data_IF_830412026112
#
_entry.id   IF_830412026112
#
_cell.length_a   1.000
_cell.length_b   1.000
_cell.length_c   1.000
_cell.angle_alpha   90.00
_cell.angle_beta   90.00
_cell.angle_gamma   90.00
#
_symmetry.space_group_name_H-M   'P 1'
#
loop_
_entity.id
_entity.type
_entity.pdbx_description
1 polymer ?
#
# COMPACT_ATOMS: atom_id res chain seq x y z
N UNK A 1 -31.83 19.42 21.42
CA UNK A 1 -30.86 20.64 20.72
C UNK A 1 -30.56 20.81 19.20
N UNK A 2 -31.51 21.37 18.39
CA UNK A 2 -30.83 21.46 17.19
C UNK A 2 -29.06 22.30 16.42
N UNK A 3 -28.71 21.30 15.85
CA UNK A 3 -27.07 21.97 15.02
C UNK A 3 -27.22 23.75 14.96
N UNK A 4 -26.43 24.49 15.67
CA UNK A 4 -26.15 26.19 14.84
C UNK A 4 -25.67 25.54 12.97
N UNK A 5 -26.25 26.39 12.46
CA UNK A 5 -26.08 26.52 11.29
C UNK A 5 -24.84 27.62 10.28
N UNK A 6 -24.08 27.31 9.69
CA UNK A 6 -23.33 28.37 9.02
C UNK A 6 -23.90 28.13 7.63
N UNK A 7 -24.07 29.45 7.13
CA UNK A 7 -24.58 29.90 5.77
C UNK A 7 -25.78 28.91 5.59
N UNK A 8 -26.57 28.26 6.18
CA UNK A 8 -27.69 27.18 6.15
C UNK A 8 -27.11 25.27 6.37
N UNK A 9 -25.78 25.44 6.14
CA UNK A 9 -25.57 24.39 6.40
C UNK A 9 -25.03 23.91 8.05
N UNK A 10 -25.33 22.32 8.61
CA UNK A 10 -25.31 21.75 10.05
C UNK A 10 -24.03 21.69 10.22
N UNK A 11 -23.80 22.54 11.39
CA UNK A 11 -22.39 22.29 11.90
C UNK A 11 -22.50 20.73 12.50
N UNK A 12 -21.29 20.01 11.46
CA UNK A 12 -20.72 18.61 12.64
C UNK A 12 -19.71 18.92 12.93
N UNK A 13 -19.56 18.65 14.23
CA UNK A 13 -18.28 19.09 14.76
C UNK A 13 -17.18 17.60 14.07
N UNK A 14 -15.72 18.05 14.55
CA UNK A 14 -14.91 17.00 13.64
C UNK A 14 -15.02 15.71 14.03
N UNK A 15 -15.99 15.00 14.94
CA UNK A 15 -15.93 13.93 15.54
C UNK A 15 -17.37 13.31 14.57
N UNK A 16 -17.86 14.24 13.83
CA UNK A 16 -18.94 13.38 13.50
C UNK A 16 -18.73 12.55 12.40
N UNK A 17 -18.04 12.94 11.68
CA UNK A 17 -17.40 11.87 10.64
C UNK A 17 -17.10 10.74 10.77
N UNK A 18 -16.15 10.42 11.79
CA UNK A 18 -15.53 9.46 12.53
C UNK A 18 -16.32 8.61 13.38
N UNK A 19 -16.90 9.15 14.02
CA UNK A 19 -18.50 8.51 14.90
C UNK A 19 -19.46 7.71 13.98
N UNK A 20 -19.86 8.64 12.77
CA UNK A 20 -20.62 7.84 12.02
C UNK A 20 -19.95 6.47 11.28
N UNK A 21 -18.95 6.95 10.54
CA UNK A 21 -18.28 5.94 10.07
C UNK A 21 -17.89 4.57 10.95
N UNK A 22 -17.50 4.57 12.54
CA UNK A 22 -16.92 3.52 13.45
C UNK A 22 -17.78 2.48 13.20
N UNK A 23 -19.59 3.50 13.24
CA UNK A 23 -20.76 2.29 13.66
C UNK A 23 -21.05 1.76 12.04
N UNK A 24 -20.40 2.00 11.14
CA UNK A 24 -20.62 1.42 9.81
C UNK A 24 -19.56 0.96 9.23
N UNK A 25 -18.39 0.64 9.51
CA UNK A 25 -17.10 0.47 8.57
C UNK A 25 -16.07 0.05 9.49
N UNK A 26 -15.57 -1.26 9.35
CA UNK A 26 -14.60 -1.85 10.19
C UNK A 26 -13.13 -1.39 9.74
N UNK A 27 -12.40 -1.15 10.18
CA UNK A 27 -11.14 -0.62 10.23
C UNK A 27 -10.10 -1.84 10.34
N UNK A 28 -9.17 -2.29 9.50
CA UNK A 28 -8.07 -3.09 9.46
C UNK A 28 -6.88 -2.05 9.72
N UNK A 29 -6.17 -2.28 11.09
CA UNK A 29 -4.67 -1.91 11.00
C UNK A 29 -3.80 -2.92 10.89
N UNK A 30 -2.98 -2.60 9.62
CA UNK A 30 -1.73 -2.95 8.86
C UNK A 30 -0.37 -2.60 9.15
N UNK A 31 0.32 -3.37 9.38
CA UNK A 31 2.36 -2.93 9.12
C UNK A 31 2.34 -2.28 7.58
N UNK A 32 2.57 -1.19 7.79
CA UNK A 32 3.27 -0.24 6.70
C UNK A 32 4.84 -0.86 5.85
N UNK A 33 5.02 -1.58 6.82
CA UNK A 33 6.49 -1.92 6.32
C UNK A 33 7.15 -2.28 5.12
N UNK A 34 8.13 -1.70 4.28
CA UNK A 34 7.93 -1.44 3.00
C UNK A 34 6.76 -1.78 2.13
N UNK A 35 5.53 -1.27 2.04
CA UNK A 35 4.71 -1.12 1.29
C UNK A 35 4.60 -0.26 -0.03
N UNK A 36 5.53 0.91 0.19
CA UNK A 36 6.00 1.96 -0.69
C UNK A 36 7.04 1.41 -1.76
N UNK A 37 7.70 0.74 -1.55
CA UNK A 37 9.18 0.18 -2.14
C UNK A 37 9.10 -0.73 -2.64
N UNK A 38 7.65 -1.90 -2.26
CA UNK A 38 8.06 -3.44 -3.31
C UNK A 38 7.12 -3.12 -4.25
N UNK A 39 7.34 -3.70 -5.05
CA UNK A 39 6.43 -4.24 -6.28
C UNK A 39 4.97 -4.92 -6.31
N UNK A 40 4.20 -5.23 -6.36
CA UNK A 40 2.57 -5.83 -6.13
C UNK A 40 2.93 -6.75 -6.71
N UNK A 41 3.26 -7.06 -7.96
CA UNK A 41 3.40 -8.02 -8.93
C UNK A 41 4.55 -8.67 -8.90
N UNK A 42 5.60 -9.00 -8.60
CA UNK A 42 7.08 -9.72 -8.15
C UNK A 42 7.13 -9.65 -6.71
N UNK A 43 6.78 -8.88 -6.08
CA UNK A 43 7.22 -8.49 -4.57
C UNK A 43 8.87 -8.13 -4.73
N UNK A 44 9.78 -7.51 -5.87
CA UNK A 44 11.07 -7.24 -6.12
C UNK A 44 10.99 -5.72 -5.17
N UNK A 45 11.62 -4.98 -4.62
CA UNK A 45 12.67 -3.89 -4.51
C UNK A 45 11.96 -2.79 -5.94
N UNK A 46 11.53 -2.06 -5.50
CA UNK A 46 11.13 -0.73 -6.56
C UNK A 46 12.31 0.18 -6.90
N UNK A 47 12.94 1.12 -7.74
CA UNK A 47 13.72 2.22 -7.81
C UNK A 47 13.18 3.12 -7.90
N UNK A 48 13.72 4.58 -7.58
CA UNK A 48 13.39 5.39 -8.22
C UNK A 48 13.43 5.92 -9.48
N UNK A 49 12.89 6.27 -10.53
CA UNK A 49 13.18 6.72 -11.93
C UNK A 49 14.71 8.05 -11.84
N UNK A 50 15.13 7.98 -13.01
CA UNK A 50 16.10 8.91 -13.31
C UNK A 50 15.23 9.67 -14.27
N UNK A 51 15.44 11.41 -13.85
CA UNK A 51 15.13 12.08 -15.22
C UNK A 51 16.16 12.97 -15.73
N UNK A 52 17.10 12.96 -16.78
CA UNK A 52 17.76 13.94 -17.28
C UNK A 52 17.13 15.12 -17.27
N UNK A 53 17.85 16.18 -17.04
CA UNK A 53 17.54 17.70 -16.76
C UNK A 53 18.56 18.14 -18.24
N UNK A 54 18.31 19.29 -18.55
CA UNK A 54 18.70 19.88 -19.92
C UNK A 54 20.53 20.09 -19.78
N UNK A 55 20.97 19.88 -18.48
CA UNK A 55 22.23 20.17 -18.19
C UNK A 55 22.81 18.57 -17.88
N UNK A 56 22.70 17.88 -18.59
CA UNK A 56 23.47 16.63 -17.94
C UNK A 56 22.60 16.33 -16.96
N UNK A 57 22.63 16.61 -16.04
CA UNK A 57 22.38 16.29 -14.70
C UNK A 57 21.27 15.53 -13.93
N UNK A 58 21.40 13.48 -13.69
CA UNK A 58 20.27 12.96 -12.83
C UNK A 58 19.74 13.18 -12.23
N UNK A 59 18.14 13.60 -12.39
CA UNK A 59 17.61 14.08 -10.87
C UNK A 59 16.66 13.19 -10.54
N UNK A 60 16.37 12.43 -9.16
CA UNK A 60 15.53 11.70 -9.10
C UNK A 60 14.01 12.03 -9.20
N UNK A 61 13.18 11.37 -9.57
CA UNK A 61 11.78 11.62 -9.82
C UNK A 61 10.72 11.09 -8.33
N UNK A 62 10.43 12.13 -7.74
CA UNK A 62 9.94 11.79 -6.87
C UNK A 62 8.05 11.66 -7.01
N UNK A 63 7.67 10.69 -6.02
CA UNK A 63 6.26 10.42 -6.12
C UNK A 63 6.05 9.29 -6.99
N UNK A 64 7.13 8.65 -7.89
CA UNK A 64 6.99 7.36 -8.84
C UNK A 64 8.24 6.40 -8.40
N UNK A 65 7.73 4.99 -8.98
CA UNK A 65 8.53 4.01 -8.33
C UNK A 65 8.69 3.17 -9.46
N UNK A 66 9.63 2.43 -10.41
CA UNK A 66 9.65 1.51 -10.99
C UNK A 66 10.32 0.69 -10.66
N UNK A 67 9.74 -0.90 -11.16
CA UNK A 67 10.31 -2.32 -11.17
C UNK A 67 10.80 -2.91 -12.64
N UNK A 68 12.51 -2.48 -11.72
CA UNK A 68 13.10 -2.96 -13.25
C UNK A 68 13.41 -4.76 -13.28
N UNK A 69 12.52 -5.56 -12.84
CA UNK A 69 12.67 -6.84 -12.48
C UNK A 69 11.78 -7.50 -13.98
N UNK A 70 13.03 -8.21 -15.16
CA UNK A 70 12.23 -8.37 -16.19
C UNK A 70 11.45 -9.45 -16.51
N UNK A 71 11.31 -10.22 -16.25
CA UNK A 71 10.15 -10.81 -15.13
C UNK A 71 8.82 -10.64 -14.82
N UNK A 72 8.99 -9.47 -14.47
CA UNK A 72 7.75 -8.58 -13.63
C UNK A 72 6.80 -8.48 -14.56
N UNK A 73 5.40 -9.18 -14.21
CA UNK A 73 3.96 -9.17 -14.89
C UNK A 73 3.99 -7.69 -15.47
N UNK A 74 4.19 -6.74 -14.79
CA UNK A 74 3.95 -5.46 -14.82
C UNK A 74 4.75 -4.63 -15.84
N UNK A 75 5.88 -4.94 -15.85
CA UNK A 75 7.69 -4.70 -17.04
C UNK A 75 7.15 -5.22 -18.34
N UNK A 76 6.53 -6.67 -18.18
CA UNK A 76 6.08 -7.21 -19.31
C UNK A 76 4.60 -6.55 -20.32
N UNK A 77 4.14 -5.85 -19.44
CA UNK A 77 2.93 -5.27 -19.84
C UNK A 77 3.32 -3.61 -20.09
N UNK A 78 4.41 -3.25 -19.85
CA UNK A 78 4.99 -1.78 -19.91
C UNK A 78 4.07 -1.06 -19.48
N UNK A 79 3.96 -1.32 -18.14
CA UNK A 79 3.19 -0.76 -16.52
C UNK A 79 4.25 -0.67 -16.10
N UNK A 80 5.21 -1.20 -16.14
CA UNK A 80 6.34 -0.82 -15.09
C UNK A 80 6.88 -0.07 -13.67
N UNK A 81 6.47 1.63 -14.35
CA UNK A 81 5.97 2.67 -13.24
C UNK A 81 4.64 2.74 -12.44
N UNK A 82 4.79 3.22 -11.42
CA UNK A 82 3.68 2.99 -10.24
C UNK A 82 3.75 4.64 -9.69
N UNK A 83 2.53 5.00 -9.27
CA UNK A 83 2.20 6.10 -8.30
C UNK A 83 2.56 5.44 -7.06
N UNK A 84 3.71 6.24 -5.96
CA UNK A 84 4.09 5.27 -4.68
C UNK A 84 2.84 5.54 -3.77
N UNK A 85 1.98 7.05 -3.76
CA UNK A 85 1.02 6.72 -2.97
C UNK A 85 -0.05 5.45 -3.36
N UNK A 86 -0.28 5.23 -4.48
CA UNK A 86 -1.55 4.12 -5.07
C UNK A 86 -1.24 3.03 -4.68
N UNK A 87 0.18 2.93 -5.13
CA UNK A 87 1.34 1.39 -5.06
C UNK A 87 1.13 0.84 -3.17
N UNK A 88 1.11 1.75 -2.60
CA UNK A 88 1.27 2.40 -1.03
C UNK A 88 -0.06 1.35 -0.46
N UNK A 89 -1.14 2.22 -0.59
CA UNK A 89 -2.51 1.69 -0.26
C UNK A 89 -2.54 0.20 -1.23
N UNK A 90 -2.42 0.26 -2.76
CA UNK A 90 -2.70 -1.45 -2.87
C UNK A 90 -2.22 -2.51 -2.01
N UNK A 91 -0.85 -2.01 -1.86
CA UNK A 91 0.05 -3.12 -0.94
C UNK A 91 -0.16 -3.11 0.77
N UNK A 92 -1.26 -2.02 1.09
CA UNK A 92 -1.15 -2.04 2.46
C UNK A 92 -2.43 -2.91 2.41
N UNK A 93 -3.76 -2.42 1.42
CA UNK A 93 -4.89 -3.45 1.70
C UNK A 93 -4.76 -4.90 1.32
N UNK A 94 -3.78 -5.26 0.52
CA UNK A 94 -3.24 -6.18 0.40
C UNK A 94 -2.80 -7.28 1.96
N UNK A 95 -1.81 -6.57 2.56
CA UNK A 95 -1.18 -6.79 3.74
C UNK A 95 -2.39 -7.36 4.77
N UNK A 96 -3.02 -6.34 4.50
CA UNK A 96 -4.60 -6.46 5.34
C UNK A 96 -5.55 -7.67 5.28
N UNK A 97 -5.67 -7.89 3.87
CA UNK A 97 -6.49 -8.72 3.26
C UNK A 97 -5.83 -10.23 3.70
N UNK A 98 -4.69 -10.52 3.68
CA UNK A 98 -3.97 -11.72 3.72
C UNK A 98 -3.78 -11.54 5.66
N UNK A 99 -3.66 -11.04 6.20
CA UNK A 99 -3.81 -10.73 7.83
C UNK A 99 -5.43 -11.37 8.09
N UNK A 100 -6.18 -10.68 7.64
CA UNK A 100 -7.86 -11.61 7.77
C UNK A 100 -8.39 -12.81 7.42
N UNK A 101 -8.17 -13.09 6.59
CA UNK A 101 -8.01 -14.56 5.71
C UNK A 101 -7.40 -15.33 6.24
N UNK A 102 -5.66 -15.38 6.29
CA UNK A 102 -4.47 -16.36 7.05
C UNK A 102 -4.02 -16.25 7.94
N UNK A 103 -4.17 -15.19 8.93
CA UNK A 103 -3.92 -14.79 10.18
C UNK A 103 -2.56 -14.20 10.12
N UNK A 104 -2.09 -14.17 8.70
CA UNK A 104 -0.59 -13.44 8.35
C UNK A 104 -0.14 -12.76 7.82
N UNK A 105 0.61 -12.00 7.57
CA UNK A 105 0.81 -10.90 6.66
C UNK A 105 1.84 -11.81 5.55
N UNK A 106 1.94 -10.92 4.76
CA UNK A 106 2.89 -11.42 3.76
C UNK A 106 4.17 -10.90 4.20
N UNK A 107 5.38 -12.24 3.79
CA UNK A 107 6.41 -11.83 4.28
C UNK A 107 7.34 -11.06 3.90
N UNK A 108 7.13 -10.60 2.84
CA UNK A 108 7.78 -9.18 2.23
C UNK A 108 7.50 -7.86 3.23
N UNK A 109 6.40 -8.20 3.48
CA UNK A 109 5.63 -6.56 4.48
C UNK A 109 6.04 -6.98 5.83
N UNK A 110 6.43 -7.96 6.13
CA UNK A 110 6.58 -8.05 7.43
C UNK A 110 7.96 -7.68 7.87
N UNK A 111 8.05 -6.92 8.89
CA UNK A 111 9.65 -6.59 9.34
C UNK A 111 10.64 -7.16 10.38
N UNK A 112 9.53 -8.13 10.61
CA UNK A 112 10.80 -9.30 11.29
C UNK A 112 10.00 -10.71 10.23
N UNK A 113 10.32 -10.21 9.11
CA UNK A 113 10.76 -11.82 8.24
C UNK A 113 11.64 -12.43 9.30
N UNK A 114 10.87 -13.97 8.60
CA UNK A 114 12.04 -15.16 8.99
C UNK A 114 11.54 -16.44 7.88
N UNK A 115 12.61 -17.08 8.35
CA UNK A 115 12.33 -18.03 7.16
C UNK A 115 10.96 -19.25 7.63
N UNK A 116 10.95 -19.29 8.91
CA UNK A 116 9.51 -19.87 9.45
C UNK A 116 8.38 -19.22 8.90
N UNK A 117 8.58 -17.70 9.37
CA UNK A 117 7.10 -16.87 9.03
C UNK A 117 6.95 -17.13 7.82
N UNK A 118 7.84 -16.94 6.65
CA UNK A 118 7.55 -17.72 5.44
C UNK A 118 6.83 -18.45 4.73
N UNK A 119 7.47 -19.63 5.52
CA UNK A 119 6.84 -21.15 5.11
C UNK A 119 5.24 -21.46 5.90
N UNK A 120 5.45 -20.95 6.84
CA UNK A 120 4.24 -20.82 7.92
C UNK A 120 2.55 -20.19 6.80
N UNK A 121 3.06 -19.23 5.94
CA UNK A 121 2.83 -18.27 5.29
C UNK A 121 1.98 -18.93 3.74
N UNK A 122 2.97 -19.54 3.39
CA UNK A 122 3.08 -20.31 2.07
C UNK A 122 1.97 -21.85 2.60
N UNK A 123 2.44 -22.18 3.17
CA UNK A 123 1.54 -23.65 3.75
C UNK A 123 -0.10 -23.06 4.37
N UNK A 124 -0.26 -21.89 4.61
CA UNK A 124 -1.65 -21.26 4.71
C UNK A 124 -2.50 -20.73 3.40
N UNK A 125 -1.42 -20.45 2.65
CA UNK A 125 -1.78 -19.79 1.31
C UNK A 125 -2.18 -21.34 0.39
N UNK A 126 -1.94 -22.30 0.62
CA UNK A 126 -1.80 -23.75 -0.13
C UNK A 126 -3.24 -24.58 0.65
N UNK A 127 -3.58 -23.83 1.76
CA UNK A 127 -4.92 -24.83 1.69
C UNK A 127 -6.19 -23.83 1.28
N UNK A 128 -5.76 -22.62 0.36
CA UNK A 128 -7.06 -22.18 -0.17
C UNK A 128 -7.03 -21.94 -2.19
#
# INVERSE_FOLDING_TARGET
>A
GYPSTIKGHLKYGRQWKPRKNNLYSFVCITNEHNTSQTCLFCFKKLQHPLRATRNVKLNVVNGTFQCINPVCPSVLADKATHARDSLSVMTISLSGLATLLFGATLPQFDSKRSLSKTTEFERLAATF
#
